data_IF_088901444607
#
_entry.id   IF_088901444607
#
_cell.length_a   1.000
_cell.length_b   1.000
_cell.length_c   1.000
_cell.angle_alpha   90.00
_cell.angle_beta   90.00
_cell.angle_gamma   90.00
#
_symmetry.space_group_name_H-M   'P 1'
#
loop_
_entity.id
_entity.type
_entity.pdbx_description
1 polymer ?
#
# COMPACT_ATOMS: atom_id res chain seq x y z
N UNK A 1 -8.32 -3.88 -21.64
CA UNK A 1 -6.61 -4.11 -21.04
C UNK A 1 -6.91 -4.02 -19.71
N UNK A 2 -6.22 -4.41 -19.32
CA UNK A 2 -5.53 -4.54 -17.94
C UNK A 2 -4.25 -3.78 -18.22
N UNK A 3 -4.16 -2.71 -17.53
CA UNK A 3 -2.66 -2.22 -16.87
C UNK A 3 -2.13 -2.97 -15.56
N UNK A 4 -1.50 -4.17 -15.81
CA UNK A 4 -0.95 -4.90 -14.99
C UNK A 4 0.29 -3.99 -14.25
N UNK A 5 1.05 -3.54 -15.14
CA UNK A 5 2.23 -2.42 -14.89
C UNK A 5 1.99 -1.24 -15.11
N UNK A 6 2.74 -0.35 -14.16
CA UNK A 6 2.26 0.87 -14.16
C UNK A 6 2.98 1.41 -15.61
N UNK A 7 2.60 2.02 -16.55
CA UNK A 7 3.34 3.03 -17.94
C UNK A 7 4.65 3.72 -17.40
N UNK A 8 5.45 3.74 -17.99
CA UNK A 8 6.52 4.56 -17.30
C UNK A 8 6.59 6.12 -17.82
N UNK A 9 5.95 6.08 -18.77
CA UNK A 9 5.20 7.70 -19.00
C UNK A 9 4.63 8.37 -17.72
N UNK A 10 3.79 8.05 -17.06
CA UNK A 10 3.52 8.53 -15.79
C UNK A 10 4.17 8.73 -14.78
N UNK A 11 5.15 8.12 -15.02
CA UNK A 11 6.77 8.52 -13.67
C UNK A 11 7.17 9.64 -14.56
N UNK A 12 7.23 10.41 -15.20
CA UNK A 12 7.52 11.32 -16.16
C UNK A 12 6.81 12.65 -15.49
N UNK A 13 5.15 12.27 -15.59
CA UNK A 13 3.75 13.39 -15.24
C UNK A 13 4.15 13.49 -13.02
N UNK A 14 4.41 12.59 -12.64
CA UNK A 14 4.10 12.47 -11.14
C UNK A 14 5.64 11.90 -10.39
N UNK A 15 6.50 12.73 -10.71
CA UNK A 15 8.30 12.21 -10.43
C UNK A 15 8.46 12.12 -8.93
N UNK A 16 7.57 12.39 -8.06
CA UNK A 16 7.74 12.81 -6.54
C UNK A 16 6.77 11.39 -6.52
N UNK A 17 6.07 10.50 -7.11
CA UNK A 17 5.94 9.56 -6.04
C UNK A 17 6.79 8.30 -6.27
N UNK A 18 7.21 7.33 -5.25
CA UNK A 18 7.96 6.34 -5.26
C UNK A 18 6.66 5.44 -5.79
N UNK A 19 7.91 4.69 -6.89
CA UNK A 19 7.28 4.05 -8.54
C UNK A 19 7.68 2.28 -8.34
N UNK A 20 8.84 2.42 -7.69
CA UNK A 20 9.64 1.17 -7.21
C UNK A 20 10.48 1.18 -6.21
N UNK A 21 11.30 0.47 -5.50
CA UNK A 21 12.58 1.11 -4.78
C UNK A 21 13.92 0.39 -4.93
N UNK A 22 14.78 0.50 -4.39
CA UNK A 22 16.37 0.35 -5.25
C UNK A 22 16.35 -1.54 -5.82
N UNK A 23 16.95 -1.55 -6.09
CA UNK A 23 17.35 -2.63 -7.12
C UNK A 23 19.01 -2.84 -6.43
N UNK A 24 19.10 -4.44 -6.40
CA UNK A 24 20.41 -4.85 -6.09
C UNK A 24 20.72 -6.17 -5.11
N UNK A 25 19.46 -6.24 -4.34
CA UNK A 25 19.39 -6.57 -3.09
C UNK A 25 18.36 -8.32 -2.96
N UNK A 26 17.84 -8.14 -4.37
CA UNK A 26 16.44 -9.55 -4.95
C UNK A 26 15.12 -9.24 -3.99
N UNK A 27 14.94 -7.72 -3.59
CA UNK A 27 14.12 -7.52 -2.36
C UNK A 27 12.57 -7.27 -3.70
N UNK A 28 11.47 -7.88 -2.72
CA UNK A 28 10.03 -7.71 -3.20
C UNK A 28 9.36 -6.53 -2.14
N UNK A 29 8.12 -5.91 -2.28
CA UNK A 29 8.00 -5.00 -1.16
C UNK A 29 6.38 -5.32 -1.84
N UNK A 30 5.64 -6.42 -0.86
CA UNK A 30 4.37 -6.44 -0.96
C UNK A 30 3.50 -5.72 -0.08
N UNK A 31 2.37 -5.18 -0.94
CA UNK A 31 1.44 -4.01 -0.08
C UNK A 31 -0.23 -4.82 -0.01
N UNK A 32 -0.44 -4.45 0.79
CA UNK A 32 -1.98 -4.17 0.83
C UNK A 32 -2.39 -2.74 0.70
N UNK A 33 -3.99 -3.40 0.10
CA UNK A 33 -4.81 -2.18 0.22
C UNK A 33 -6.11 -2.32 0.57
N UNK A 34 -7.02 -1.41 1.42
CA UNK A 34 -8.40 -1.51 1.27
C UNK A 34 -8.74 -1.49 2.97
N UNK A 35 -7.35 -2.67 3.96
CA UNK A 35 -7.49 -3.08 4.86
C UNK A 35 -7.67 -1.82 6.28
N UNK A 36 -7.63 -1.95 7.26
CA UNK A 36 -7.80 -3.62 7.73
C UNK A 36 -9.02 -4.43 8.17
N UNK A 37 -9.22 -5.31 7.78
CA UNK A 37 -10.34 -6.27 8.01
C UNK A 37 -10.52 -7.64 8.48
N UNK A 38 -11.32 -7.37 9.89
CA UNK A 38 -11.13 -8.48 10.89
C UNK A 38 -10.82 -9.79 11.04
N UNK A 39 -11.32 -10.41 9.63
CA UNK A 39 -11.20 -11.81 9.58
C UNK A 39 -9.75 -12.12 8.24
N UNK A 40 -9.72 -10.89 7.32
CA UNK A 40 -8.95 -11.19 6.07
C UNK A 40 -7.09 -10.94 7.02
N UNK A 41 -7.02 -10.04 7.32
CA UNK A 41 -6.02 -9.37 7.39
C UNK A 41 -5.05 -10.28 8.18
N UNK A 42 -5.61 -11.26 9.82
CA UNK A 42 -5.26 -11.83 10.68
C UNK A 42 -4.84 -13.23 9.51
N UNK A 43 -5.49 -13.62 8.68
CA UNK A 43 -5.08 -14.73 7.78
C UNK A 43 -4.11 -14.58 6.80
N UNK A 44 -3.95 -13.14 6.35
CA UNK A 44 -2.90 -12.75 5.44
C UNK A 44 -1.38 -12.69 6.48
N UNK A 45 -1.57 -11.76 7.48
CA UNK A 45 -0.67 -11.96 8.96
C UNK A 45 0.04 -13.60 8.78
N UNK A 46 -0.80 -14.58 9.07
CA UNK A 46 -0.47 -15.81 9.20
C UNK A 46 0.30 -16.23 8.49
N UNK A 47 0.31 -16.06 6.85
CA UNK A 47 0.58 -16.58 6.02
C UNK A 47 1.93 -15.95 5.39
N UNK A 48 2.25 -14.72 6.16
CA UNK A 48 3.19 -13.62 5.50
C UNK A 48 4.20 -14.29 7.03
N UNK A 49 3.63 -14.95 7.99
CA UNK A 49 4.66 -15.20 9.06
C UNK A 49 5.46 -16.61 8.92
N UNK A 50 4.62 -17.26 7.99
CA UNK A 50 5.55 -18.62 7.55
C UNK A 50 6.89 -18.45 6.65
N UNK A 51 6.53 -17.22 5.86
CA UNK A 51 7.71 -17.08 4.98
C UNK A 51 8.70 -16.29 5.41
N UNK A 52 8.31 -15.45 6.68
CA UNK A 52 9.52 -14.28 7.22
C UNK A 52 9.34 -13.30 6.71
N UNK A 53 7.67 -12.94 5.90
CA UNK A 53 7.76 -11.52 5.34
C UNK A 53 7.67 -10.46 5.93
N UNK A 54 8.10 -9.23 5.76
CA UNK A 54 7.96 -8.05 5.91
C UNK A 54 6.92 -7.56 4.67
N UNK A 55 5.55 -6.56 4.85
CA UNK A 55 5.35 -5.75 3.86
C UNK A 55 4.50 -4.41 4.84
N UNK A 56 3.88 -3.86 4.04
CA UNK A 56 3.05 -2.54 4.08
C UNK A 56 2.01 -2.58 3.76
N UNK A 57 0.71 -2.21 5.06
CA UNK A 57 -0.53 -2.06 4.74
C UNK A 57 -1.27 -0.45 4.46
N UNK A 58 -1.36 -0.65 3.18
CA UNK A 58 -2.25 0.83 3.21
C UNK A 58 -3.46 0.78 3.84
N UNK A 59 -4.20 1.53 4.93
CA UNK A 59 -5.20 1.23 5.85
C UNK A 59 -6.18 2.30 5.23
N UNK A 60 -7.85 1.83 5.06
CA UNK A 60 -8.44 2.97 5.35
C UNK A 60 -9.06 3.37 6.88
N UNK A 61 -8.86 4.83 6.70
CA UNK A 61 -9.21 5.30 8.14
C UNK A 61 -10.54 5.19 8.98
N UNK A 62 -11.52 4.72 8.02
CA UNK A 62 -12.55 4.13 8.78
C UNK A 62 -12.22 2.61 9.44
N UNK A 63 -11.69 2.01 8.40
CA UNK A 63 -11.68 0.63 8.47
C UNK A 63 -10.45 0.57 9.69
N UNK A 64 -10.03 1.58 10.23
CA UNK A 64 -8.75 1.69 11.85
C UNK A 64 -9.41 2.31 12.24
N UNK A 65 -10.26 3.07 12.69
CA UNK A 65 -11.32 2.77 13.97
C UNK A 65 -12.36 1.66 13.87
N UNK A 66 -12.64 1.74 13.14
CA UNK A 66 -13.74 0.27 13.46
C UNK A 66 -13.13 -1.41 14.05
N UNK A 67 -11.47 -1.28 13.60
CA UNK A 67 -11.08 -2.74 13.50
C UNK A 67 -9.85 -2.45 14.19
N UNK A 68 -9.47 -1.61 15.78
CA UNK A 68 -8.55 -1.15 16.21
C UNK A 68 -7.50 -2.58 16.12
N UNK A 69 -7.93 -3.64 16.96
CA UNK A 69 -7.40 -4.31 17.59
C UNK A 69 -6.55 -5.08 16.32
N UNK A 70 -6.86 -5.05 15.17
CA UNK A 70 -6.34 -5.98 14.18
C UNK A 70 -5.44 -4.92 13.83
N UNK A 71 -5.48 -3.60 13.56
CA UNK A 71 -4.40 -2.28 12.89
C UNK A 71 -3.44 -2.45 13.99
N UNK A 72 -3.84 -2.85 15.26
CA UNK A 72 -2.63 -2.87 16.07
C UNK A 72 -1.55 -4.42 16.07
N UNK A 73 -2.45 -5.20 15.40
CA UNK A 73 -2.01 -6.58 14.83
C UNK A 73 -0.68 -6.41 13.97
N UNK A 74 -1.11 -5.85 12.93
CA UNK A 74 -0.31 -5.61 11.79
C UNK A 74 1.21 -5.04 12.47
N UNK A 75 1.17 -4.07 13.04
CA UNK A 75 1.96 -3.00 13.57
C UNK A 75 3.45 -3.92 14.49
N UNK A 76 2.38 -4.61 15.58
CA UNK A 76 2.63 -5.70 16.60
C UNK A 76 3.63 -7.06 15.58
N UNK A 77 2.70 -7.17 14.53
CA UNK A 77 3.82 -8.17 13.68
C UNK A 77 4.98 -7.87 13.18
N UNK A 78 5.21 -6.33 13.18
CA UNK A 78 6.15 -5.63 12.42
C UNK A 78 6.15 -5.51 11.13
N UNK A 79 5.02 -5.47 10.75
CA UNK A 79 4.66 -4.81 9.54
C UNK A 79 4.57 -3.06 9.26
N UNK A 80 4.58 -2.34 7.94
CA UNK A 80 4.57 -1.18 7.91
C UNK A 80 3.03 -0.53 7.82
N UNK A 81 2.62 0.52 8.21
CA UNK A 81 1.01 0.90 7.73
C UNK A 81 1.72 2.33 6.84
N UNK A 82 0.62 2.35 5.71
CA UNK A 82 0.58 3.46 5.35
C UNK A 82 -1.28 4.09 5.60
N UNK A 83 -1.15 5.49 5.21
CA UNK A 83 -2.94 5.74 4.74
C UNK A 83 -3.31 6.06 3.00
N UNK A 84 -4.69 5.47 3.16
CA UNK A 84 -5.42 5.06 2.58
C UNK A 84 -6.68 6.20 2.34
N UNK A 85 -6.64 7.34 2.63
CA UNK A 85 -7.95 7.91 3.12
C UNK A 85 -8.48 7.34 4.23
N UNK A 86 -9.95 8.05 4.24
CA UNK A 86 -10.72 7.99 5.70
C UNK A 86 -11.78 7.04 4.68
N UNK A 87 -12.26 7.16 3.84
CA UNK A 87 -13.59 6.07 3.22
C UNK A 87 -13.25 5.61 1.37
N UNK A 88 -11.60 5.74 1.15
CA UNK A 88 -11.42 5.75 0.19
C UNK A 88 -11.64 6.47 -0.89
N UNK A 89 -11.55 7.63 -0.70
CA UNK A 89 -12.46 8.62 -1.40
C UNK A 89 -11.45 8.26 -2.92
N UNK A 90 -12.43 8.55 -4.08
CA UNK A 90 -12.18 8.97 -5.57
C UNK A 90 -11.43 10.14 -5.59
N UNK A 91 -9.68 10.29 -5.78
CA UNK A 91 -9.27 11.45 -6.04
C UNK A 91 -9.18 12.55 -6.91
N UNK A 92 -9.98 11.99 -8.60
CA UNK A 92 -10.07 12.37 -9.45
C UNK A 92 -11.31 13.51 -9.16
N UNK A 93 -12.43 12.74 -8.97
CA UNK A 93 -14.00 13.56 -8.69
C UNK A 93 -14.07 14.20 -7.16
N UNK A 94 -13.68 13.78 -6.67
CA UNK A 94 -13.60 14.41 -4.98
C UNK A 94 -12.45 15.97 -4.93
N UNK A 95 -13.65 16.80 -4.15
CA UNK A 95 -12.98 18.54 -4.29
C UNK A 95 -11.53 18.03 -3.06
N UNK A 96 -10.81 18.86 -4.18
CA UNK A 96 -9.29 19.14 -3.57
C UNK A 96 -9.34 18.93 -1.54
N UNK A 97 -10.07 19.94 -0.91
CA UNK A 97 -10.52 20.72 0.25
C UNK A 97 -10.95 18.99 1.10
N UNK A 98 -11.91 18.13 0.12
CA UNK A 98 -12.44 17.10 0.81
C UNK A 98 -11.78 15.89 1.16
N UNK A 99 -10.54 15.68 -0.05
CA UNK A 99 -9.72 14.56 -0.55
C UNK A 99 -9.12 14.68 0.74
N UNK A 100 -8.30 16.15 0.27
CA UNK A 100 -7.37 16.09 1.84
C UNK A 100 -8.21 16.22 3.02
N UNK A 101 -8.83 16.35 4.03
CA UNK A 101 -9.41 16.43 5.28
C UNK A 101 -9.53 14.73 5.53
N UNK A 102 -10.16 14.60 4.06
CA UNK A 102 -9.98 12.79 4.65
C UNK A 102 -8.85 11.98 4.85
N UNK A 103 -7.89 12.72 4.34
CA UNK A 103 -6.31 11.87 4.46
C UNK A 103 -5.74 12.38 5.94
N UNK A 104 -6.16 13.52 5.99
CA UNK A 104 -5.46 13.95 7.21
C UNK A 104 -6.33 13.25 8.66
N UNK A 105 -7.84 13.33 8.51
CA UNK A 105 -8.71 12.32 9.29
C UNK A 105 -7.67 10.93 9.64
N UNK A 106 -7.74 10.44 8.50
CA UNK A 106 -7.24 9.08 8.57
C UNK A 106 -5.58 8.96 9.13
N UNK A 107 -5.00 10.22 9.04
CA UNK A 107 -3.61 10.22 9.59
C UNK A 107 -3.36 10.66 11.01
N UNK A 108 -4.44 11.22 11.56
CA UNK A 108 -4.99 11.09 12.78
C UNK A 108 -4.59 9.61 13.42
N UNK A 109 -5.47 8.58 13.07
CA UNK A 109 -5.42 7.25 13.69
C UNK A 109 -4.06 6.45 12.61
N UNK A 110 -3.55 6.78 11.52
CA UNK A 110 -3.04 5.65 11.44
C UNK A 110 -1.18 6.40 11.43
N UNK A 111 -0.97 7.74 11.48
CA UNK A 111 0.36 8.46 11.61
C UNK A 111 1.00 8.18 11.57
N UNK A 112 1.77 7.86 9.29
CA UNK A 112 1.91 7.53 8.94
C UNK A 112 2.95 8.33 8.02
N UNK A 113 4.27 8.54 8.03
CA UNK A 113 4.87 9.64 6.34
C UNK A 113 4.31 8.59 4.73
N UNK A 114 3.90 7.40 5.01
CA UNK A 114 3.28 6.38 3.93
C UNK A 114 1.87 7.15 3.40
N UNK A 115 1.82 7.30 2.33
CA UNK A 115 0.21 7.47 1.83
C UNK A 115 0.71 7.15 0.17
N UNK A 116 -0.92 6.39 0.04
CA UNK A 116 -1.14 5.67 -1.08
C UNK A 116 -2.51 6.06 -1.91
N UNK A 117 -2.68 6.58 -2.75
CA UNK A 117 -4.29 7.48 -3.62
C UNK A 117 -4.83 6.29 -3.73
N UNK A 118 -6.31 6.08 -2.82
CA UNK A 118 -7.24 4.67 -3.63
C UNK A 118 -7.08 5.02 -5.49
N UNK A 119 -7.26 3.98 -5.91
CA UNK A 119 -7.21 3.86 -6.92
C UNK A 119 -5.84 4.36 -8.64
N UNK A 120 -5.07 4.36 -7.28
CA UNK A 120 -3.81 5.25 -7.48
C UNK A 120 -3.93 6.90 -8.53
N UNK A 121 -5.21 6.93 -8.29
CA UNK A 121 -5.80 7.96 -8.57
C UNK A 121 -5.65 9.94 -7.78
N UNK A 122 -5.38 10.50 -8.35
CA UNK A 122 -4.54 11.89 -7.35
C UNK A 122 -4.41 13.02 -8.37
N UNK A 123 -5.05 13.96 -7.93
CA UNK A 123 -4.92 15.42 -8.38
C UNK A 123 -3.72 16.18 -7.95
N UNK A 124 -3.03 17.12 -8.90
CA UNK A 124 -1.67 17.79 -8.44
C UNK A 124 -2.11 18.78 -7.35
N UNK A 125 -3.11 19.23 -7.27
CA UNK A 125 -3.58 20.16 -6.67
C UNK A 125 -3.68 19.40 -4.88
N UNK A 126 -4.39 18.48 -5.55
CA UNK A 126 -4.10 17.32 -3.81
C UNK A 126 -2.82 17.07 -3.39
N UNK A 127 -2.18 16.77 -4.21
CA UNK A 127 -0.24 16.71 -3.95
C UNK A 127 0.18 17.81 -3.24
N UNK A 128 -0.28 19.19 -4.40
CA UNK A 128 0.56 20.51 -3.09
C UNK A 128 0.03 20.27 -1.76
N UNK A 129 -1.79 20.90 -1.75
CA UNK A 129 -2.14 21.10 -0.62
C UNK A 129 -1.57 19.86 0.74
N UNK A 130 -1.58 18.52 0.51
CA UNK A 130 -1.36 17.66 1.44
C UNK A 130 -0.12 17.78 2.05
N UNK A 131 1.05 17.93 0.85
CA UNK A 131 2.01 18.47 0.94
C UNK A 131 2.49 19.70 2.09
N UNK A 132 1.70 20.81 1.97
CA UNK A 132 1.65 21.76 2.75
C UNK A 132 1.16 21.91 3.87
N UNK A 133 -0.02 20.93 4.19
CA UNK A 133 -0.44 20.94 5.04
C UNK A 133 -0.04 20.14 6.43
N UNK A 134 0.35 19.01 6.36
CA UNK A 134 1.46 17.75 6.45
C UNK A 134 2.39 18.31 7.18
N UNK A 135 3.52 19.00 6.43
CA UNK A 135 4.58 19.69 6.86
C UNK A 135 4.19 20.89 8.08
N UNK A 136 3.09 21.52 7.80
CA UNK A 136 2.75 22.50 8.86
C UNK A 136 1.85 22.10 10.61
N UNK A 137 1.32 21.28 10.36
CA UNK A 137 0.94 20.36 11.25
C UNK A 137 2.34 19.82 12.48
N UNK A 138 2.90 19.02 11.75
CA UNK A 138 3.92 18.57 11.96
C UNK A 138 5.31 19.92 12.97
N UNK A 139 5.17 21.18 12.53
CA UNK A 139 6.03 21.90 13.07
C UNK A 139 5.45 22.86 14.09
N UNK A 140 3.89 22.73 14.61
CA UNK A 140 3.19 22.75 15.84
C UNK A 140 3.74 21.83 17.32
N UNK A 141 4.33 20.67 16.83
CA UNK A 141 4.29 19.63 18.06
C UNK A 141 5.61 19.52 18.09
N UNK A 142 6.65 20.04 18.33
CA UNK A 142 8.00 19.76 18.21
C UNK A 142 8.43 19.77 19.52
N UNK A 143 9.16 17.94 20.18
CA UNK A 143 10.10 17.54 20.59
C UNK A 143 10.35 15.95 20.37
N UNK A 144 11.90 16.20 19.45
CA UNK A 144 12.60 15.42 18.50
C UNK A 144 12.31 14.16 17.67
N UNK A 145 10.98 14.48 16.62
CA UNK A 145 10.95 13.47 15.74
C UNK A 145 11.33 14.29 14.53
N UNK A 146 12.47 13.63 13.57
CA UNK A 146 12.82 14.29 12.55
C UNK A 146 11.35 14.49 11.50
N UNK A 147 10.76 15.55 10.85
CA UNK A 147 9.73 15.88 10.13
C UNK A 147 9.76 15.09 8.77
N UNK A 148 9.18 13.92 9.32
CA UNK A 148 8.51 12.75 7.88
C UNK A 148 8.26 13.51 6.38
N UNK A 149 8.70 13.68 5.70
CA UNK A 149 7.78 14.46 4.69
C UNK A 149 6.78 12.87 4.29
N UNK A 150 5.86 13.59 3.93
CA UNK A 150 4.90 12.61 3.11
C UNK A 150 5.35 12.06 1.91
N UNK A 151 5.43 10.78 1.67
CA UNK A 151 5.94 9.93 1.20
C UNK A 151 4.71 8.93 0.16
N UNK A 152 4.40 9.64 -0.77
CA UNK A 152 3.04 9.06 -2.02
C UNK A 152 3.37 8.16 -2.70
N UNK A 153 3.20 6.81 -2.24
CA UNK A 153 3.78 5.59 -2.98
C UNK A 153 2.68 4.80 -4.10
N UNK A 154 3.32 4.46 -5.05
CA UNK A 154 2.86 4.46 -6.41
C UNK A 154 2.65 2.57 -5.79
N UNK A 155 2.71 2.07 -7.38
CA UNK A 155 3.31 1.14 -7.87
C UNK A 155 4.16 0.15 -8.72
N UNK A 156 4.68 -0.57 -9.03
CA UNK A 156 5.52 -1.66 -10.21
C UNK A 156 4.04 -2.35 -10.89
N UNK A 157 3.35 -3.05 -10.08
CA UNK A 157 2.68 -4.54 -10.43
C UNK A 157 1.57 -4.44 -9.81
N UNK A 158 0.28 -4.87 -10.20
CA UNK A 158 -1.38 -5.10 -9.61
C UNK A 158 -1.48 -6.21 -10.21
N UNK A 159 -1.75 -6.86 -9.04
CA UNK A 159 -1.90 -8.26 -8.96
C UNK A 159 -3.97 -8.42 -9.62
N UNK A 160 -4.73 -7.68 -9.35
CA UNK A 160 -5.88 -7.69 -10.44
C UNK A 160 -6.59 -8.65 -9.28
N UNK A 161 -6.15 -8.95 -7.87
CA UNK A 161 -7.10 -10.14 -7.58
C UNK A 161 -8.73 -9.38 -6.89
N UNK A 162 -8.75 -8.56 -7.05
CA UNK A 162 -10.43 -8.08 -7.01
C UNK A 162 -11.02 -8.19 -7.52
N UNK A 163 -10.54 -8.49 -9.13
CA UNK A 163 -11.64 -8.74 -10.02
C UNK A 163 -11.91 -10.25 -10.06
N UNK A 164 -13.31 -10.65 -10.04
CA UNK A 164 -14.01 -11.52 -10.25
C UNK A 164 -13.90 -12.57 -11.69
N UNK A 165 -13.53 -11.62 -12.79
CA UNK A 165 -13.06 -12.83 -13.68
C UNK A 165 -12.11 -12.81 -13.89
N UNK A 166 -11.10 -13.19 -12.98
CA UNK A 166 -9.81 -13.45 -13.03
C UNK A 166 -9.67 -14.70 -11.85
N UNK A 167 -8.34 -15.58 -12.41
CA UNK A 167 -9.08 -16.77 -10.97
C UNK A 167 -7.18 -16.47 -10.72
N UNK A 168 -7.07 -16.87 -9.18
CA UNK A 168 -6.38 -17.14 -8.82
C UNK A 168 -4.58 -17.31 -9.43
N UNK A 169 -4.77 -17.88 -10.38
CA UNK A 169 -3.15 -18.68 -10.99
C UNK A 169 -3.65 -17.13 -12.02
N UNK A 170 -4.36 -16.51 -12.59
CA UNK A 170 -4.35 -14.94 -13.24
C UNK A 170 -3.25 -14.06 -12.91
N UNK A 171 -4.27 -13.59 -11.23
CA UNK A 171 -3.38 -12.90 -10.65
C UNK A 171 -2.26 -12.78 -10.17
N UNK A 172 -1.44 -14.28 -10.28
CA UNK A 172 -0.27 -15.21 -9.54
C UNK A 172 0.68 -14.80 -10.79
N UNK A 173 0.16 -14.93 -11.80
CA UNK A 173 0.59 -15.04 -13.36
C UNK A 173 1.23 -12.92 -13.68
N UNK A 174 -0.07 -12.28 -12.59
CA UNK A 174 0.23 -10.81 -13.23
C UNK A 174 1.39 -10.78 -12.70
N UNK A 175 1.61 -10.90 -11.66
CA UNK A 175 2.71 -10.53 -10.44
C UNK A 175 3.86 -11.35 -10.99
N UNK A 176 4.24 -12.44 -11.32
CA UNK A 176 5.37 -13.16 -11.57
C UNK A 176 6.12 -12.51 -13.32
N UNK A 177 5.29 -12.07 -13.77
CA UNK A 177 5.35 -11.98 -15.30
C UNK A 177 5.50 -10.66 -15.45
N UNK A 178 5.87 -9.56 -14.56
CA UNK A 178 5.46 -8.57 -14.35
C UNK A 178 6.68 -7.46 -13.43
N UNK A 179 7.21 -8.34 -12.21
CA UNK A 179 7.59 -8.10 -10.94
C UNK A 179 9.07 -8.37 -11.15
N UNK A 180 9.88 -7.76 -10.31
CA UNK A 180 11.01 -8.29 -9.72
C UNK A 180 11.74 -7.55 -9.07
N UNK A 181 13.26 -7.60 -8.73
CA UNK A 181 13.73 -6.84 -8.01
C UNK A 181 13.54 -5.51 -7.43
N UNK A 182 13.17 -4.42 -6.15
CA UNK A 182 12.75 -3.65 -5.94
C UNK A 182 11.41 -3.35 -6.75
N UNK A 183 10.49 -4.28 -6.93
CA UNK A 183 8.91 -3.77 -7.29
C UNK A 183 8.24 -4.28 -5.90
N UNK A 184 7.54 -3.28 -6.30
CA UNK A 184 6.03 -3.11 -5.61
C UNK A 184 4.98 -3.16 -5.54
N UNK A 185 4.18 -4.60 -5.21
CA UNK A 185 2.88 -5.33 -5.70
C UNK A 185 2.05 -4.82 -4.86
N UNK A 186 1.00 -4.76 -5.66
CA UNK A 186 -0.49 -4.51 -4.45
C UNK A 186 -1.12 -5.94 -4.84
N UNK A 187 -1.74 -6.44 -3.42
CA UNK A 187 -2.71 -7.19 -3.13
C UNK A 187 -3.81 -6.48 -2.40
N UNK A 188 -5.06 -7.07 -1.68
CA UNK A 188 -6.13 -6.32 -1.06
C UNK A 188 -6.22 -7.62 0.14
N UNK A 189 -6.68 -7.09 0.93
CA UNK A 189 -6.85 -7.45 2.02
C UNK A 189 -8.53 -6.94 2.81
N UNK A 190 -9.17 -7.59 1.34
CA UNK A 190 -10.77 -7.08 1.59
C UNK A 190 -11.31 -8.22 0.72
N UNK A 191 -12.57 -8.42 1.53
CA UNK A 191 -13.84 -9.54 0.68
C UNK A 191 -13.81 -9.57 -0.75
N UNK A 192 -13.51 -8.88 -1.32
CA UNK A 192 -13.68 -8.54 -2.53
C UNK A 192 -12.46 -9.12 -3.06
N UNK A 193 -11.44 -9.25 -2.70
CA UNK A 193 -10.23 -9.79 -3.00
C UNK A 193 -10.04 -10.94 -2.55
N UNK A 194 -10.58 -11.83 -1.56
CA UNK A 194 -10.48 -12.59 -1.11
C UNK A 194 -9.88 -13.98 -1.22
N UNK A 195 -11.08 -14.64 -2.39
CA UNK A 195 -10.84 -15.42 -3.31
C UNK A 195 -9.62 -15.73 -4.12
N UNK A 196 -9.12 -14.73 -4.88
CA UNK A 196 -8.03 -14.87 -5.74
C UNK A 196 -6.88 -14.75 -4.99
N UNK A 197 -6.50 -13.51 -3.42
CA UNK A 197 -5.83 -13.11 -3.41
C UNK A 197 -5.18 -13.89 -2.26
N UNK A 198 -5.42 -14.36 -1.55
CA UNK A 198 -4.96 -15.88 -0.11
C UNK A 198 -4.34 -16.83 -1.32
N UNK A 199 -4.88 -17.42 -2.43
CA UNK A 199 -3.82 -18.33 -3.37
C UNK A 199 -2.85 -17.97 -3.91
N UNK A 200 -3.57 -16.61 -4.65
CA UNK A 200 -2.09 -16.29 -4.98
C UNK A 200 -0.83 -15.29 -4.77
N UNK A 201 -1.42 -15.12 -3.66
CA UNK A 201 -0.31 -14.94 -2.67
C UNK A 201 0.55 -15.77 -2.12
N UNK A 202 0.28 -16.90 -1.82
CA UNK A 202 0.80 -18.22 -1.17
C UNK A 202 2.01 -18.44 -2.55
N UNK A 203 1.36 -18.66 -3.57
CA UNK A 203 2.05 -18.92 -4.78
C UNK A 203 2.83 -18.00 -5.36
N UNK A 204 3.28 -16.98 -4.73
CA UNK A 204 4.00 -15.57 -5.21
C UNK A 204 5.17 -15.64 -3.97
N UNK A 205 4.75 -16.15 -2.64
CA UNK A 205 5.91 -16.02 -1.97
C UNK A 205 6.10 -17.27 -2.10
N UNK A 206 5.84 -18.44 -2.70
CA UNK A 206 6.75 -19.64 -2.56
C UNK A 206 7.52 -19.15 -4.03
N UNK A 207 7.15 -18.92 -5.06
CA UNK A 207 7.77 -18.58 -6.14
C UNK A 207 9.30 -17.68 -5.97
N UNK A 208 8.61 -16.74 -5.15
CA UNK A 208 10.28 -15.77 -5.26
C UNK A 208 11.19 -16.03 -3.88
N UNK A 209 10.69 -16.56 -2.93
CA UNK A 209 11.28 -17.65 -1.80
C UNK A 209 12.15 -18.36 -2.47
N UNK A 210 11.69 -19.26 -3.39
CA UNK A 210 12.66 -20.32 -4.12
C UNK A 210 14.25 -19.99 -5.06
N UNK A 211 13.68 -18.53 -5.49
CA UNK A 211 14.88 -17.48 -5.80
C UNK A 211 15.04 -17.17 -5.41
N UNK A 212 15.51 -16.89 -3.87
CA UNK A 212 16.71 -16.15 -2.77
C UNK A 212 16.26 -14.66 -2.63
N UNK A 213 14.48 -14.36 -2.93
CA UNK A 213 14.10 -13.47 -2.52
C UNK A 213 13.88 -13.12 -1.15
N UNK A 214 13.56 -11.84 -1.01
CA UNK A 214 13.24 -11.64 0.44
C UNK A 214 11.98 -10.30 0.97
N UNK A 215 11.45 -10.05 1.41
CA UNK A 215 10.06 -9.66 1.15
C UNK A 215 10.19 -8.66 2.49
N UNK A 216 9.86 -7.33 1.95
CA UNK A 216 10.74 -5.94 2.86
C UNK A 216 9.20 -5.07 2.55
N UNK A 217 9.18 -4.64 4.11
CA UNK A 217 8.34 -3.64 4.28
C UNK A 217 8.93 -2.26 3.49
N UNK A 218 7.56 -1.43 3.23
CA UNK A 218 8.42 0.12 2.64
C UNK A 218 8.87 1.19 4.15
N UNK A 219 10.28 1.84 4.23
CA UNK A 219 11.11 1.83 5.12
C UNK A 219 10.43 3.04 5.05
N UNK A 220 10.94 3.29 6.52
CA UNK A 220 11.10 5.45 6.43
C UNK A 220 12.90 5.58 6.89
N UNK A 221 13.19 5.32 5.25
CA UNK A 221 14.59 6.04 5.41
C UNK A 221 14.34 7.17 5.14
#
# INVERSE_FOLDING_TARGET
MRLITTPKILRLFYPSLIWEMPKGEKKIYLTFDDGPHPRITPQVLEILKKFNAKVTFFCVGNNVKKYKETFELIKKEGHSVGNHTFNHEKGLITKTKDYVDSVIEADALIQSPLFRPPHGRIKFSQIKTLKKKLRNSKSQNLSNLETQQLKIVAWTVISYDWDKSLTPDDCFNNVIKNAGDGSIIVFHDSEKALNNMIPALIKVLEYYTERGFTFEKLGMK
#
